data_IF_499288958989
#
_entry.id   IF_499288958989
#
_cell.length_a   1.000
_cell.length_b   1.000
_cell.length_c   1.000
_cell.angle_alpha   90.00
_cell.angle_beta   90.00
_cell.angle_gamma   90.00
#
_symmetry.space_group_name_H-M   'P 1'
#
loop_
_entity.id
_entity.type
_entity.pdbx_description
1 polymer ?
#
# COMPACT_ATOMS: atom_id res chain seq x y z
N UNK A 1 -4.97 -11.36 5.36
CA UNK A 1 -3.51 -10.90 4.21
C UNK A 1 -2.97 -9.27 4.78
N UNK A 2 -1.83 -9.24 4.85
CA UNK A 2 -0.86 -8.15 5.58
C UNK A 2 0.40 -8.56 4.63
N UNK A 3 1.20 -7.47 4.68
CA UNK A 3 2.29 -6.86 4.08
C UNK A 3 3.58 -7.06 4.43
N UNK A 4 4.52 -7.59 4.17
CA UNK A 4 5.67 -7.83 4.83
C UNK A 4 6.67 -6.55 4.05
N UNK A 5 7.68 -6.00 4.87
CA UNK A 5 8.85 -5.88 3.89
C UNK A 5 9.82 -6.89 4.01
N UNK A 6 10.65 -6.92 3.17
CA UNK A 6 11.93 -7.90 3.32
C UNK A 6 12.76 -7.65 3.15
N UNK A 7 13.77 -7.98 4.36
CA UNK A 7 14.66 -7.77 4.56
C UNK A 7 15.57 -7.67 4.07
N UNK A 8 16.91 -6.86 3.69
CA UNK A 8 18.46 -6.87 2.92
C UNK A 8 18.62 -8.18 2.30
N UNK A 9 18.61 -8.72 1.38
CA UNK A 9 18.99 -10.19 1.01
C UNK A 9 18.84 -11.06 1.90
N UNK A 10 17.52 -11.00 1.90
CA UNK A 10 16.83 -12.02 2.28
C UNK A 10 15.63 -12.43 1.45
N UNK A 11 15.23 -13.80 1.20
CA UNK A 11 14.02 -14.44 0.91
C UNK A 11 12.92 -15.03 1.72
N UNK A 12 11.93 -14.85 1.28
CA UNK A 12 11.34 -16.41 2.11
C UNK A 12 11.28 -17.40 1.41
N UNK A 13 11.21 -18.57 2.65
CA UNK A 13 11.44 -19.65 2.35
C UNK A 13 10.38 -20.60 3.36
N UNK A 14 9.68 -21.60 3.54
CA UNK A 14 8.98 -22.75 4.08
C UNK A 14 10.24 -23.66 4.36
N UNK A 15 10.10 -23.99 5.69
CA UNK A 15 11.22 -24.83 6.00
C UNK A 15 10.18 -26.03 7.09
N UNK A 16 10.60 -27.34 6.81
CA UNK A 16 10.06 -28.62 7.76
C UNK A 16 11.61 -28.94 8.37
N UNK A 17 10.97 -28.91 10.02
CA UNK A 17 12.57 -29.40 10.89
C UNK A 17 11.48 -30.15 11.64
N UNK A 18 11.74 -31.05 11.38
CA UNK A 18 11.33 -32.67 12.70
C UNK A 18 9.69 -32.28 12.93
N UNK A 19 8.78 -32.28 11.95
CA UNK A 19 7.39 -32.27 11.61
C UNK A 19 6.85 -31.12 11.81
N UNK A 20 7.45 -30.07 12.27
CA UNK A 20 7.46 -28.72 12.11
C UNK A 20 7.66 -28.04 10.74
N UNK A 21 6.05 -27.59 9.97
CA UNK A 21 6.74 -26.68 9.19
C UNK A 21 6.07 -24.83 9.10
N UNK A 22 7.59 -23.68 9.01
CA UNK A 22 7.31 -22.67 9.64
C UNK A 22 7.70 -21.97 8.87
N UNK A 23 7.38 -20.94 8.39
CA UNK A 23 7.82 -19.87 7.18
C UNK A 23 9.14 -18.63 7.96
N UNK A 24 9.80 -18.70 7.30
CA UNK A 24 11.22 -17.99 7.58
C UNK A 24 11.83 -16.21 6.09
N UNK A 25 11.87 -15.95 6.95
CA UNK A 25 13.19 -15.59 6.19
C UNK A 25 14.22 -16.12 6.15
N UNK A 26 14.95 -16.07 4.72
CA UNK A 26 16.37 -16.93 5.07
C UNK A 26 17.26 -16.11 4.01
N UNK A 27 18.64 -15.70 4.33
CA UNK A 27 19.85 -15.59 3.60
C UNK A 27 20.26 -16.68 2.67
N UNK A 28 20.31 -16.48 1.35
CA UNK A 28 20.60 -17.15 0.41
C UNK A 28 21.99 -18.15 0.78
N UNK A 29 22.72 -16.99 0.99
CA UNK A 29 24.40 -17.41 1.81
C UNK A 29 24.80 -18.19 3.19
N UNK A 30 23.52 -18.26 3.88
CA UNK A 30 23.75 -18.34 4.84
C UNK A 30 24.50 -17.76 5.67
N UNK A 31 24.97 -16.64 6.06
CA UNK A 31 25.65 -15.04 6.67
C UNK A 31 24.56 -15.04 7.47
N UNK A 32 23.23 -14.39 7.44
CA UNK A 32 22.83 -14.19 8.47
C UNK A 32 21.50 -15.03 8.50
N UNK A 33 21.28 -14.77 10.00
CA UNK A 33 20.40 -16.12 10.37
C UNK A 33 19.24 -16.12 10.14
N UNK A 34 18.26 -17.40 10.21
CA UNK A 34 17.09 -16.95 9.58
C UNK A 34 15.94 -16.37 10.65
N UNK A 35 14.96 -15.96 10.23
CA UNK A 35 13.83 -14.98 11.16
C UNK A 35 12.84 -15.66 10.84
N UNK A 36 12.50 -15.78 12.16
CA UNK A 36 10.87 -16.53 11.89
C UNK A 36 9.66 -15.46 12.00
N UNK A 37 9.14 -15.54 10.99
CA UNK A 37 7.91 -14.59 10.29
C UNK A 37 6.94 -14.91 11.05
N UNK A 38 6.25 -16.16 11.37
CA UNK A 38 5.35 -16.60 12.07
C UNK A 38 5.55 -16.19 13.64
N UNK A 39 6.38 -16.77 14.40
CA UNK A 39 6.45 -16.11 15.60
C UNK A 39 6.33 -14.13 15.58
N UNK A 40 7.14 -13.66 14.51
CA UNK A 40 7.01 -12.36 14.58
C UNK A 40 5.35 -11.78 14.58
N UNK A 41 4.85 -12.40 13.43
CA UNK A 41 3.56 -11.88 12.83
C UNK A 41 2.61 -12.24 14.31
N UNK A 42 2.92 -13.28 14.51
CA UNK A 42 1.67 -13.54 16.00
C UNK A 42 2.02 -13.20 17.35
N UNK A 43 3.21 -12.77 17.78
CA UNK A 43 3.35 -11.55 18.51
C UNK A 43 2.80 -10.48 18.27
N UNK A 44 3.37 -9.39 16.81
CA UNK A 44 2.99 -8.13 16.43
C UNK A 44 1.95 -8.13 16.27
N UNK A 45 0.64 -9.33 15.45
CA UNK A 45 -0.86 -8.51 15.55
C UNK A 45 -1.22 -8.83 16.82
N UNK A 46 -0.77 -10.05 17.80
CA UNK A 46 -1.48 -10.11 19.26
C UNK A 46 -1.34 -8.92 20.57
N UNK A 47 0.16 -7.97 20.35
CA UNK A 47 0.10 -6.91 21.26
C UNK A 47 -0.55 -5.62 20.58
N UNK A 48 -0.98 -5.89 18.88
CA UNK A 48 -1.15 -4.49 18.63
C UNK A 48 -2.68 -3.44 18.99
N UNK A 49 -2.64 -3.58 20.11
CA UNK A 49 -4.19 -2.75 20.80
C UNK A 49 -4.11 -1.45 19.84
N UNK A 50 -3.71 -1.20 19.51
CA UNK A 50 -3.99 0.38 18.72
C UNK A 50 -4.70 0.16 17.57
N UNK A 51 -4.41 -1.16 16.79
CA UNK A 51 -4.49 -1.32 15.18
C UNK A 51 -4.25 -0.61 14.30
N UNK A 52 -2.50 -0.43 15.03
CA UNK A 52 -1.49 0.41 13.81
C UNK A 52 -2.03 -0.33 12.60
N UNK A 53 -1.83 0.54 11.33
CA UNK A 53 -1.91 0.07 9.95
C UNK A 53 -0.11 -0.58 9.77
N UNK A 54 0.68 0.04 10.82
CA UNK A 54 2.18 -0.40 10.42
C UNK A 54 2.52 -0.76 11.64
N UNK A 55 3.21 -1.50 11.86
CA UNK A 55 3.89 -1.96 13.26
C UNK A 55 5.61 -2.52 12.46
N UNK A 56 6.52 -1.73 13.05
CA UNK A 56 7.84 -2.04 12.73
C UNK A 56 8.50 -3.10 13.87
N UNK A 57 9.11 -3.92 13.45
CA UNK A 57 9.94 -5.20 14.09
C UNK A 57 11.30 -4.69 14.10
N UNK A 58 12.19 -5.63 14.67
CA UNK A 58 13.54 -5.27 14.55
C UNK A 58 14.12 -5.61 12.98
N UNK A 59 13.73 -6.60 12.62
CA UNK A 59 13.79 -7.14 11.41
C UNK A 59 13.34 -6.61 10.24
N UNK A 60 11.62 -6.55 10.40
CA UNK A 60 10.95 -6.22 8.81
C UNK A 60 9.78 -5.61 9.73
N UNK A 61 9.06 -4.82 8.91
CA UNK A 61 7.78 -4.00 9.42
C UNK A 61 6.93 -4.72 8.63
N UNK A 62 5.45 -4.99 9.43
CA UNK A 62 4.44 -5.21 8.79
C UNK A 62 3.56 -4.28 8.47
N UNK A 63 2.99 -3.98 7.21
CA UNK A 63 1.36 -3.39 6.97
C UNK A 63 0.26 -4.30 6.77
N UNK A 64 -0.44 -3.96 7.21
CA UNK A 64 -2.09 -5.11 7.44
C UNK A 64 -3.33 -4.66 6.79
N UNK A 65 -2.73 -3.75 5.65
CA UNK A 65 -3.62 -3.48 4.63
C UNK A 65 -3.36 -3.44 3.38
N UNK A 66 -2.38 -2.25 3.00
CA UNK A 66 -1.40 -2.29 1.90
C UNK A 66 -0.16 -1.78 2.07
N UNK A 67 1.02 -2.29 1.22
CA UNK A 67 2.49 -1.79 0.93
C UNK A 67 2.44 0.02 0.93
N UNK A 68 3.54 0.73 1.66
CA UNK A 68 3.60 2.16 1.27
C UNK A 68 3.90 1.61 -0.20
N UNK A 69 3.45 2.96 -0.73
CA UNK A 69 4.18 4.08 -2.24
C UNK A 69 5.78 3.51 -2.65
N UNK A 70 6.45 2.37 -2.71
CA UNK A 70 7.96 2.67 -2.36
C UNK A 70 8.18 1.74 -4.08
N UNK A 71 9.52 1.78 -4.35
CA UNK A 71 9.97 0.74 -5.16
C UNK A 71 10.71 -0.30 -5.12
N UNK A 72 10.11 -0.70 -3.90
CA UNK A 72 10.55 -2.04 -3.57
C UNK A 72 9.37 -3.33 -3.13
N UNK A 73 10.27 -4.51 -3.40
CA UNK A 73 9.17 -6.10 -3.35
C UNK A 73 8.93 -6.06 -1.46
N UNK A 74 7.38 -6.04 -1.96
CA UNK A 74 6.75 -6.83 -0.17
C UNK A 74 6.59 -8.00 -0.43
N UNK A 75 6.66 -8.71 0.85
CA UNK A 75 5.63 -10.36 0.73
C UNK A 75 4.47 -10.15 1.08
N UNK A 76 3.51 -10.31 0.20
CA UNK A 76 2.18 -10.41 0.42
C UNK A 76 2.42 -11.76 0.95
N UNK A 77 1.54 -11.51 2.17
CA UNK A 77 1.74 -12.75 3.20
C UNK A 77 -0.19 -12.71 3.48
N UNK A 78 -0.49 -14.04 4.01
CA UNK A 78 -1.70 -14.73 4.86
C UNK A 78 -1.64 -15.07 6.11
N UNK A 79 -1.46 -14.67 7.14
CA UNK A 79 -0.89 -15.48 8.46
C UNK A 79 -1.92 -16.33 8.77
N UNK A 80 -1.91 -18.08 8.74
CA UNK A 80 -3.21 -18.73 9.25
C UNK A 80 -3.48 -18.68 10.64
N UNK A 81 -4.56 -18.33 11.04
CA UNK A 81 -4.53 -18.14 12.46
C UNK A 81 -4.01 -17.27 13.67
N UNK A 82 -3.92 -16.12 12.70
CA UNK A 82 -2.54 -15.29 13.21
C UNK A 82 -0.95 -15.05 12.89
N UNK A 83 -0.77 -16.37 12.62
CA UNK A 83 0.75 -16.90 12.92
C UNK A 83 0.99 -17.75 13.62
N UNK A 84 -0.35 -18.47 14.28
CA UNK A 84 -0.18 -20.06 14.84
C UNK A 84 0.12 -20.67 13.85
N UNK A 85 0.07 -21.04 12.57
CA UNK A 85 0.33 -22.09 11.71
C UNK A 85 0.84 -21.14 10.18
N UNK A 86 1.48 -22.61 9.90
CA UNK A 86 2.54 -21.93 8.17
C UNK A 86 1.41 -21.37 7.24
N UNK A 87 1.48 -20.59 6.31
CA UNK A 87 0.84 -19.74 5.82
C UNK A 87 0.31 -21.12 4.22
N UNK A 88 -0.54 -21.33 4.53
CA UNK A 88 -1.33 -22.22 3.25
C UNK A 88 -1.54 -21.76 1.78
N UNK A 89 -1.71 -20.56 1.61
CA UNK A 89 -1.99 -19.85 0.44
C UNK A 89 -0.58 -19.68 -0.29
N UNK A 90 -0.10 -20.00 -1.49
CA UNK A 90 0.83 -18.99 -1.97
C UNK A 90 1.42 -18.25 -1.56
N UNK A 91 2.62 -17.16 -1.51
CA UNK A 91 3.00 -16.15 -0.79
C UNK A 91 3.22 -15.13 -2.59
N UNK A 92 2.92 -14.54 -1.96
CA UNK A 92 3.58 -13.84 -3.82
C UNK A 92 4.28 -12.72 -3.46
N UNK A 93 4.93 -12.12 -4.57
CA UNK A 93 5.84 -10.97 -4.24
C UNK A 93 5.02 -9.48 -4.86
N UNK A 94 4.81 -8.23 -4.29
CA UNK A 94 4.13 -7.45 -4.97
C UNK A 94 5.06 -5.94 -4.94
N UNK A 95 5.25 -5.15 -5.64
CA UNK A 95 6.33 -4.11 -6.07
C UNK A 95 4.85 -2.89 -5.15
N UNK A 96 5.66 -2.16 -4.12
CA UNK A 96 4.93 -0.75 -3.51
C UNK A 96 3.65 0.03 -4.37
N UNK A 97 5.15 0.41 -5.61
CA UNK A 97 4.22 1.25 -6.77
C UNK A 97 3.26 0.99 -7.43
N UNK A 98 2.98 -0.59 -7.90
CA UNK A 98 2.52 -1.23 -8.47
C UNK A 98 0.87 -1.55 -7.95
N UNK A 99 1.19 -1.83 -6.99
CA UNK A 99 0.23 -2.37 -5.88
C UNK A 99 -1.04 -1.17 -5.46
N UNK A 100 -0.60 0.17 -5.58
CA UNK A 100 -1.07 1.13 -5.21
C UNK A 100 -1.17 1.67 -6.87
N UNK A 101 -2.02 1.21 -7.50
CA UNK A 101 -2.48 1.93 -8.68
C UNK A 101 -2.92 3.11 -8.90
N UNK A 102 -3.47 3.91 -8.07
CA UNK A 102 -4.06 5.11 -8.02
C UNK A 102 -4.13 5.77 -6.59
N UNK A 103 -2.95 6.31 -6.44
CA UNK A 103 -3.14 7.44 -5.00
C UNK A 103 -3.87 8.84 -5.63
N UNK A 104 -5.03 8.57 -5.37
CA UNK A 104 -6.20 9.87 -5.86
C UNK A 104 -5.12 10.72 -5.02
N UNK A 105 -4.77 11.69 -6.25
CA UNK A 105 -4.02 12.85 -4.97
C UNK A 105 -4.88 13.73 -3.89
N UNK A 106 -4.59 13.83 -2.64
CA UNK A 106 -5.30 14.26 -1.60
C UNK A 106 -5.91 15.48 -2.10
N UNK A 107 -6.94 15.64 -2.24
CA UNK A 107 -7.66 16.57 -2.31
C UNK A 107 -8.11 17.75 -1.09
N UNK A 108 -7.39 18.87 -1.10
CA UNK A 108 -7.40 19.83 0.08
C UNK A 108 -9.15 20.39 -0.19
N UNK A 109 -10.12 21.08 0.65
CA UNK A 109 -10.41 22.30 0.43
C UNK A 109 -9.45 23.64 -0.57
N UNK A 110 -10.49 23.61 -1.30
CA UNK A 110 -9.93 24.70 -2.23
C UNK A 110 -9.34 24.07 -3.66
N UNK A 111 -8.93 23.02 -3.52
CA UNK A 111 -7.98 22.33 -5.03
C UNK A 111 -8.59 22.03 -5.58
N UNK A 112 -8.61 22.14 -7.06
CA UNK A 112 -9.08 21.52 -8.43
C UNK A 112 -8.99 19.96 -8.94
N UNK A 113 -9.46 19.30 -8.61
CA UNK A 113 -9.16 18.18 -8.80
C UNK A 113 -7.90 17.82 -9.95
N UNK A 114 -8.16 18.86 -11.28
CA UNK A 114 -7.36 18.73 -12.01
C UNK A 114 -5.90 19.40 -11.86
N UNK A 115 -5.44 19.72 -11.17
CA UNK A 115 -4.75 20.45 -10.52
C UNK A 115 -3.27 19.37 -10.08
N UNK A 116 -3.98 17.87 -9.58
CA UNK A 116 -3.80 16.61 -9.31
C UNK A 116 -3.29 15.58 -10.02
N UNK A 117 -3.99 16.00 -11.26
CA UNK A 117 -4.30 14.61 -12.14
C UNK A 117 -3.72 15.36 -13.42
N UNK A 118 -2.30 14.38 -14.00
CA UNK A 118 -1.38 14.90 -15.58
C UNK A 118 -2.86 14.73 -16.52
N UNK A 119 -3.19 15.42 -17.19
CA UNK A 119 -4.16 16.07 -18.08
C UNK A 119 -2.89 16.19 -19.61
N UNK A 120 -3.92 15.64 -20.63
CA UNK A 120 -2.96 16.17 -21.94
C UNK A 120 -3.90 17.62 -22.24
N UNK A 121 -3.07 18.11 -22.79
CA UNK A 121 -2.95 20.05 -23.19
C UNK A 121 -4.02 20.18 -23.48
N UNK A 122 -4.91 19.49 -24.64
CA UNK A 122 -6.17 19.68 -25.25
C UNK A 122 -7.34 19.28 -24.08
N UNK A 123 -7.14 18.38 -23.17
CA UNK A 123 -8.27 18.07 -22.06
C UNK A 123 -7.62 19.13 -21.08
N UNK A 124 -6.59 19.79 -20.77
CA UNK A 124 -6.34 20.78 -19.39
C UNK A 124 -7.23 22.71 -20.18
N UNK A 125 -6.64 22.41 -21.73
CA UNK A 125 -7.89 24.04 -21.99
C UNK A 125 -9.25 23.53 -21.84
N UNK A 126 -10.08 22.28 -22.56
CA UNK A 126 -11.50 21.94 -22.42
C UNK A 126 -11.51 22.09 -20.72
N UNK A 127 -11.25 22.07 -19.70
CA UNK A 127 -11.31 21.71 -18.25
C UNK A 127 -11.35 23.23 -17.93
N UNK A 128 -10.30 23.98 -18.32
CA UNK A 128 -10.11 25.75 -18.26
C UNK A 128 -11.58 26.08 -18.41
N UNK A 129 -11.87 26.34 -19.98
CA UNK A 129 -12.93 26.73 -20.72
C UNK A 129 -13.99 26.80 -19.73
N UNK A 130 -14.68 25.55 -19.35
CA UNK A 130 -15.60 24.67 -18.91
C UNK A 130 -15.46 25.61 -17.68
N UNK A 131 -14.10 26.06 -16.74
CA UNK A 131 -13.89 26.60 -15.36
C UNK A 131 -14.25 27.88 -15.77
N UNK A 132 -13.95 28.91 -16.86
CA UNK A 132 -14.31 30.33 -16.91
C UNK A 132 -15.68 30.59 -17.22
N UNK A 133 -16.37 29.58 -18.13
CA UNK A 133 -17.55 29.71 -18.57
C UNK A 133 -19.00 29.41 -16.80
N UNK A 134 -18.26 28.18 -16.09
CA UNK A 134 -18.82 28.53 -14.64
C UNK A 134 -18.42 29.61 -13.63
N UNK A 135 -17.50 30.30 -13.82
CA UNK A 135 -17.21 31.14 -12.97
C UNK A 135 -17.84 32.45 -13.27
N UNK A 136 -18.13 32.63 -14.76
CA UNK A 136 -19.21 33.69 -15.54
C UNK A 136 -20.39 33.80 -14.57
N UNK A 137 -21.13 32.18 -15.27
CA UNK A 137 -22.29 32.02 -15.04
C UNK A 137 -22.70 32.18 -13.63
N UNK A 138 -21.63 32.01 -12.72
CA UNK A 138 -21.68 32.59 -10.93
C UNK A 138 -21.67 33.93 -10.80
N UNK A 139 -21.40 34.31 -11.58
CA UNK A 139 -21.28 35.98 -11.32
C UNK A 139 -22.16 37.06 -12.42
N UNK A 140 -22.86 36.45 -13.07
CA UNK A 140 -24.09 37.30 -13.59
C UNK A 140 -24.87 37.49 -12.76
N UNK A 141 -25.31 38.52 -13.05
CA UNK A 141 -26.68 39.65 -12.56
C UNK A 141 -28.03 39.97 -13.43
N UNK A 142 -28.81 39.28 -12.57
CA UNK A 142 -29.79 38.75 -13.21
C UNK A 142 -30.62 37.71 -13.19
N UNK A 143 -31.75 37.27 -13.70
CA UNK A 143 -32.67 36.19 -13.93
C UNK A 143 -32.08 34.57 -14.24
N UNK A 144 -31.01 35.00 -15.39
CA UNK A 144 -30.40 34.22 -15.80
C UNK A 144 -29.11 34.52 -16.43
N UNK A 145 -28.17 33.40 -16.38
CA UNK A 145 -26.49 33.88 -17.03
C UNK A 145 -26.42 33.84 -18.42
N UNK A 146 -27.54 33.35 -19.11
CA UNK A 146 -27.71 33.48 -21.12
C UNK A 146 -28.48 34.19 -21.31
N UNK A 147 -28.14 35.29 -22.26
CA UNK A 147 -28.88 36.02 -22.88
C UNK A 147 -30.26 35.16 -23.52
N UNK A 148 -31.35 35.53 -23.65
CA UNK A 148 -32.41 35.27 -24.01
C UNK A 148 -32.52 35.83 -25.12
#
# INVERSE_FOLDING_TARGET
>A
MIFLSIPKGMEFKQITEKDNTNDYFVDPNGKLPRINIQALVKDALQYNKGRKKEISLPDFTIYRHKPPYRDELFLQYNPDHNGKYFTKESVNLVNGKEFIKYKTPATSYGTFWFQKVQLSENRMDEVLAKRSEQRENRRHTGDSPNPT
#
